data_IF_882600350575
#
_entry.id   IF_882600350575
#
_cell.length_a   1.000
_cell.length_b   1.000
_cell.length_c   1.000
_cell.angle_alpha   90.00
_cell.angle_beta   90.00
_cell.angle_gamma   90.00
#
_symmetry.space_group_name_H-M   'P 1'
#
loop_
_entity.id
_entity.type
_entity.pdbx_description
1 polymer ?
#
# COMPACT_ATOMS: atom_id res chain seq x y z
N UNK A 1 16.53 -36.18 -33.16
CA UNK A 1 17.79 -35.49 -32.85
C UNK A 1 17.82 -34.09 -32.67
N UNK A 2 17.99 -33.66 -33.70
CA UNK A 2 18.22 -31.68 -34.02
C UNK A 2 16.84 -31.56 -33.33
N UNK A 3 15.74 -31.74 -33.52
CA UNK A 3 14.26 -31.34 -32.66
C UNK A 3 14.34 -31.18 -31.53
N UNK A 4 14.47 -32.29 -31.03
CA UNK A 4 14.54 -32.52 -29.84
C UNK A 4 15.76 -31.47 -29.01
N UNK A 5 16.77 -31.42 -29.48
CA UNK A 5 17.44 -30.42 -29.05
C UNK A 5 17.23 -28.47 -29.45
N UNK A 6 16.75 -28.12 -30.32
CA UNK A 6 15.70 -27.13 -30.41
C UNK A 6 14.87 -26.99 -29.49
N UNK A 7 13.94 -27.99 -28.76
CA UNK A 7 12.86 -28.04 -27.94
C UNK A 7 13.66 -27.51 -26.51
N UNK A 8 15.19 -28.85 -26.04
CA UNK A 8 15.85 -28.61 -24.78
C UNK A 8 16.00 -26.64 -24.98
N UNK A 9 17.03 -26.13 -26.14
CA UNK A 9 17.31 -25.06 -26.36
C UNK A 9 16.20 -23.88 -25.64
N UNK A 10 14.88 -24.11 -26.28
CA UNK A 10 13.85 -23.20 -26.11
C UNK A 10 13.68 -23.22 -24.06
N UNK A 11 13.34 -24.90 -24.38
CA UNK A 11 12.89 -25.24 -22.62
C UNK A 11 13.45 -24.32 -21.79
N UNK A 12 15.45 -24.16 -22.01
CA UNK A 12 15.87 -23.56 -21.39
C UNK A 12 16.63 -22.46 -21.42
N UNK A 13 16.21 -21.94 -22.72
CA UNK A 13 15.70 -20.00 -22.61
C UNK A 13 14.79 -19.84 -21.87
N UNK A 14 13.78 -20.23 -21.68
CA UNK A 14 12.64 -20.06 -20.89
C UNK A 14 12.58 -20.29 -19.39
N UNK A 15 13.40 -21.06 -19.23
CA UNK A 15 13.74 -21.25 -17.82
C UNK A 15 14.31 -20.05 -17.34
N UNK A 16 15.38 -19.50 -17.85
CA UNK A 16 16.56 -18.50 -17.66
C UNK A 16 15.72 -17.39 -17.36
N UNK A 17 14.43 -16.94 -18.13
CA UNK A 17 13.75 -15.94 -18.06
C UNK A 17 13.13 -15.88 -17.54
N UNK A 18 12.04 -16.99 -17.00
CA UNK A 18 11.57 -17.09 -15.61
C UNK A 18 12.24 -16.94 -14.22
N UNK A 19 13.42 -17.66 -14.41
CA UNK A 19 14.32 -17.32 -12.87
C UNK A 19 14.58 -15.98 -12.89
N UNK A 20 14.86 -14.97 -13.95
CA UNK A 20 15.28 -13.77 -13.79
C UNK A 20 13.54 -12.39 -13.55
N UNK A 21 12.83 -12.78 -13.66
CA UNK A 21 11.95 -12.52 -13.52
C UNK A 21 11.41 -12.82 -12.03
N UNK A 22 11.59 -13.94 -11.63
CA UNK A 22 10.97 -14.18 -10.54
C UNK A 22 12.23 -13.18 -9.07
N UNK A 23 13.48 -13.64 -9.41
CA UNK A 23 14.31 -12.78 -9.02
C UNK A 23 13.96 -11.19 -8.86
N UNK A 24 13.51 -10.81 -9.92
CA UNK A 24 13.12 -8.96 -9.99
C UNK A 24 11.45 -9.08 -9.39
N UNK A 25 10.85 -9.46 -9.46
CA UNK A 25 9.48 -9.79 -8.16
C UNK A 25 9.87 -9.82 -6.89
N UNK A 26 11.03 -10.31 -6.44
CA UNK A 26 11.46 -10.73 -5.00
C UNK A 26 12.10 -9.11 -4.87
N UNK A 27 13.07 -8.71 -5.46
CA UNK A 27 13.31 -7.25 -5.08
C UNK A 27 12.16 -6.50 -4.81
N UNK A 28 11.29 -6.61 -5.97
CA UNK A 28 10.16 -5.55 -5.98
C UNK A 28 9.25 -5.52 -4.97
N UNK A 29 8.90 -6.72 -4.40
CA UNK A 29 8.17 -6.99 -2.98
C UNK A 29 9.09 -7.06 -2.08
N UNK A 30 10.00 -7.46 -1.82
CA UNK A 30 10.64 -6.55 -0.51
C UNK A 30 11.02 -5.55 -0.16
N UNK A 31 11.18 -4.26 -1.40
CA UNK A 31 11.21 -2.80 -1.39
C UNK A 31 9.51 -2.35 -1.28
N UNK A 32 8.56 -2.97 -1.29
CA UNK A 32 7.00 -2.79 -1.08
C UNK A 32 6.86 -3.09 0.95
N UNK A 33 6.98 -3.96 0.67
CA UNK A 33 7.31 -4.22 2.58
C UNK A 33 8.22 -3.27 2.91
N UNK A 34 9.11 -3.32 3.11
CA UNK A 34 10.16 -1.72 3.58
C UNK A 34 9.56 -0.38 3.29
N UNK A 35 8.95 -0.46 2.26
CA UNK A 35 8.04 1.40 1.99
C UNK A 35 6.70 0.99 3.05
N UNK A 36 5.97 0.03 3.15
CA UNK A 36 4.95 -0.50 4.17
C UNK A 36 5.13 -0.09 5.58
N UNK A 37 6.48 -1.13 6.14
CA UNK A 37 7.20 -0.76 7.26
C UNK A 37 7.48 0.35 7.92
N UNK A 38 7.77 1.68 6.69
CA UNK A 38 8.48 2.73 6.99
C UNK A 38 7.15 3.22 7.26
N UNK A 39 6.10 3.27 6.46
CA UNK A 39 4.66 4.18 6.49
C UNK A 39 4.21 3.93 7.34
N UNK A 40 3.80 2.56 7.97
CA UNK A 40 3.28 2.36 9.32
C UNK A 40 4.04 3.16 10.58
N UNK A 41 5.20 2.84 10.57
CA UNK A 41 5.84 3.74 11.85
C UNK A 41 5.79 4.92 11.98
N UNK A 42 5.99 5.69 10.70
CA UNK A 42 4.89 7.20 10.91
C UNK A 42 3.79 7.29 11.14
N UNK A 43 2.79 6.69 11.03
CA UNK A 43 1.17 6.55 11.30
C UNK A 43 2.01 6.15 13.36
N UNK A 44 2.18 5.16 13.40
CA UNK A 44 2.56 5.10 15.24
C UNK A 44 3.19 6.03 15.71
N UNK A 45 4.20 6.75 15.44
CA UNK A 45 4.58 7.95 15.78
C UNK A 45 3.89 9.04 15.76
N UNK A 46 2.83 9.50 14.81
CA UNK A 46 1.83 10.30 14.99
C UNK A 46 0.96 9.96 16.17
N UNK A 47 -0.28 8.77 16.20
CA UNK A 47 -0.61 8.36 16.89
C UNK A 47 -0.59 8.24 18.69
N UNK A 48 0.73 8.43 18.55
CA UNK A 48 1.26 9.04 20.08
C UNK A 48 0.32 10.01 20.61
N UNK A 49 0.44 10.68 19.72
CA UNK A 49 -0.64 12.05 19.92
C UNK A 49 -1.73 11.90 20.05
N UNK A 50 -2.66 11.00 19.87
CA UNK A 50 -4.08 11.01 19.70
C UNK A 50 -4.61 11.33 20.71
N UNK A 51 -5.84 12.27 21.08
CA UNK A 51 -6.47 12.37 21.67
C UNK A 51 -8.27 11.91 21.22
N UNK A 52 -9.05 10.78 21.94
CA UNK A 52 -10.30 10.34 21.12
C UNK A 52 -11.11 11.56 21.13
N UNK A 53 -11.69 11.41 19.84
CA UNK A 53 -12.89 12.62 19.48
C UNK A 53 -13.98 11.89 18.76
N UNK A 54 -15.54 12.54 18.73
CA UNK A 54 -16.12 12.38 18.16
C UNK A 54 -16.32 11.43 16.95
N UNK A 55 -15.44 12.42 16.03
CA UNK A 55 -15.40 11.23 14.60
C UNK A 55 -14.98 10.64 14.70
N UNK A 56 -14.25 9.80 15.15
CA UNK A 56 -13.25 8.33 15.65
C UNK A 56 -14.28 7.63 16.01
N UNK A 57 -14.94 7.84 16.74
CA UNK A 57 -16.23 6.87 17.33
C UNK A 57 -17.19 7.13 16.72
N UNK A 58 -17.68 8.00 15.92
CA UNK A 58 -18.54 7.87 14.64
C UNK A 58 -18.13 6.91 13.59
N UNK A 59 -16.60 6.91 13.32
CA UNK A 59 -15.98 5.93 12.41
C UNK A 59 -16.11 4.56 12.75
N UNK A 60 -15.66 4.34 13.60
CA UNK A 60 -16.27 3.00 14.59
C UNK A 60 -17.24 2.40 14.43
N UNK A 61 -18.18 3.13 14.84
CA UNK A 61 -19.50 2.67 14.40
C UNK A 61 -19.65 2.20 13.40
N UNK A 62 -19.74 2.97 12.66
CA UNK A 62 -20.02 2.83 10.96
C UNK A 62 -19.36 1.84 10.28
N UNK A 63 -17.63 1.80 10.67
CA UNK A 63 -17.29 0.30 10.34
C UNK A 63 -17.64 -1.04 11.11
N UNK A 64 -18.33 -0.32 12.20
CA UNK A 64 -18.93 -1.65 12.66
C UNK A 64 -20.21 -2.42 12.09
N UNK A 65 -21.25 -1.58 11.48
CA UNK A 65 -21.94 -1.41 10.26
C UNK A 65 -22.01 -1.85 9.12
N UNK A 66 -20.54 -1.04 8.51
CA UNK A 66 -20.33 -1.79 6.90
C UNK A 66 -19.17 -1.82 7.11
N UNK A 67 -18.84 -2.69 6.04
CA UNK A 67 -17.49 -2.79 5.40
C UNK A 67 -16.56 -2.09 5.33
N UNK A 68 -16.52 -0.50 5.63
CA UNK A 68 -15.91 0.47 4.72
C UNK A 68 -16.49 1.38 4.99
N UNK A 69 -15.81 3.07 4.98
CA UNK A 69 -16.07 4.29 4.75
C UNK A 69 -15.41 5.32 4.34
N UNK A 70 -16.40 6.34 3.54
CA UNK A 70 -15.22 7.09 3.11
C UNK A 70 -15.23 8.60 4.38
N UNK A 71 -14.13 8.85 4.57
CA UNK A 71 -13.73 10.29 5.45
C UNK A 71 -13.85 11.20 4.65
N UNK A 72 -14.86 12.27 4.73
CA UNK A 72 -14.82 13.35 3.90
C UNK A 72 -14.57 14.98 4.97
N UNK A 73 -14.39 16.06 4.30
CA UNK A 73 -13.90 17.35 5.26
C UNK A 73 -13.55 18.47 4.98
N UNK A 74 -12.71 19.27 5.29
CA UNK A 74 -12.07 20.49 4.99
C UNK A 74 -10.48 20.49 4.99
N UNK A 75 -9.65 20.45 4.21
CA UNK A 75 -8.36 20.51 4.37
C UNK A 75 -7.39 20.80 5.60
N UNK A 76 -6.86 19.76 6.24
CA UNK A 76 -5.95 20.09 7.58
C UNK A 76 -7.29 19.44 8.63
N UNK A 77 -8.39 19.22 8.67
CA UNK A 77 -9.26 19.04 9.65
C UNK A 77 -9.07 17.65 10.34
N UNK A 78 -7.83 17.00 9.80
CA UNK A 78 -7.49 15.61 10.34
C UNK A 78 -7.81 14.45 9.41
N UNK A 79 -8.64 14.17 8.48
CA UNK A 79 -9.02 12.88 7.53
C UNK A 79 -8.34 12.01 7.26
N UNK A 80 -6.67 11.90 7.09
CA UNK A 80 -5.91 11.13 7.12
C UNK A 80 -5.73 10.62 9.06
N UNK A 81 -5.28 11.53 9.27
CA UNK A 81 -4.87 11.05 10.87
C UNK A 81 -5.89 10.45 11.57
N UNK A 82 -6.83 10.71 11.61
CA UNK A 82 -8.24 9.87 11.89
C UNK A 82 -8.30 8.46 11.11
N UNK A 83 -8.04 7.93 10.09
CA UNK A 83 -8.23 6.93 9.02
C UNK A 83 -7.03 6.11 9.58
N UNK A 84 -6.09 6.79 9.53
CA UNK A 84 -4.62 5.75 10.18
C UNK A 84 -4.40 5.64 11.69
N UNK A 85 -5.59 6.16 12.72
CA UNK A 85 -5.61 6.09 14.34
C UNK A 85 -6.70 4.83 13.99
N UNK A 86 -7.72 4.94 13.24
CA UNK A 86 -8.34 3.91 13.22
C UNK A 86 -8.11 2.39 12.82
N UNK A 87 -7.31 2.52 11.80
CA UNK A 87 -6.33 1.40 11.04
C UNK A 87 -5.40 0.64 11.91
N UNK A 88 -4.78 1.69 12.63
CA UNK A 88 -4.17 1.14 13.97
C UNK A 88 -4.83 0.27 15.03
N UNK A 89 -5.96 1.04 14.93
CA UNK A 89 -6.44 0.42 16.33
C UNK A 89 -7.37 -1.36 15.48
N UNK A 90 -7.35 -1.35 14.61
CA UNK A 90 -7.93 -2.37 13.93
C UNK A 90 -6.53 -3.66 13.74
N UNK A 91 -5.60 -3.17 13.81
CA UNK A 91 -4.16 -3.98 13.47
C UNK A 91 -3.92 -4.12 15.17
N UNK A 92 -4.53 -3.61 16.30
CA UNK A 92 -4.56 -4.00 17.71
C UNK A 92 -5.74 -5.09 17.68
N UNK A 93 -6.47 -5.61 17.04
CA UNK A 93 -7.77 -6.37 16.84
C UNK A 93 -7.32 -7.21 16.45
N UNK A 94 -5.84 -7.43 15.31
CA UNK A 94 -5.87 -8.40 14.49
C UNK A 94 -5.97 -8.18 13.46
N UNK A 95 -6.57 -7.26 12.85
CA UNK A 95 -6.20 -6.49 11.20
C UNK A 95 -4.98 -6.74 10.53
N UNK A 96 -4.57 -7.34 9.26
CA UNK A 96 -3.28 -6.63 8.94
C UNK A 96 -3.79 -5.43 8.20
N UNK A 97 -3.15 -4.49 8.27
CA UNK A 97 -3.29 -3.02 7.40
C UNK A 97 -2.99 -3.31 5.94
N UNK A 98 -3.50 -2.94 5.26
CA UNK A 98 -3.13 -2.67 3.82
C UNK A 98 -3.00 -1.27 3.31
N UNK A 99 -1.62 0.11 3.26
CA UNK A 99 -1.56 1.02 2.51
C UNK A 99 -1.60 0.78 1.30
N UNK A 100 -2.74 1.88 0.41
CA UNK A 100 -3.22 1.88 -0.68
C UNK A 100 -3.06 3.31 -1.34
N UNK A 101 -2.13 3.06 -2.56
CA UNK A 101 -2.27 4.18 -2.97
C UNK A 101 -3.58 4.20 -4.16
N UNK A 102 -4.44 3.68 -4.28
CA UNK A 102 -5.54 3.41 -5.07
C UNK A 102 -6.15 1.82 -4.41
N UNK A 103 -7.08 2.19 -5.40
CA UNK A 103 -8.42 1.13 -5.34
C UNK A 103 -7.83 0.33 -6.06
N UNK A 104 -7.09 -0.30 -7.02
CA UNK A 104 -6.55 -1.17 -7.46
C UNK A 104 -5.51 -2.18 -6.75
N UNK A 105 -4.79 -0.94 -6.01
CA UNK A 105 -4.31 -1.97 -5.05
C UNK A 105 -4.93 -3.08 -3.66
N UNK A 106 -5.99 -2.52 -3.27
CA UNK A 106 -7.37 -3.81 -3.33
C UNK A 106 -7.43 -5.06 -3.18
N UNK A 107 -7.65 -4.95 -4.68
CA UNK A 107 -7.58 -6.18 -5.55
C UNK A 107 -6.13 -7.20 -5.28
N UNK A 108 -5.25 -6.27 -5.48
CA UNK A 108 -4.09 -6.82 -5.70
C UNK A 108 -2.89 -6.78 -4.10
N UNK A 109 -3.54 -6.48 -3.11
CA UNK A 109 -3.25 -7.60 -2.29
C UNK A 109 -4.17 -8.20 -1.22
N UNK A 110 -5.43 -8.70 -1.45
CA UNK A 110 -6.39 -8.91 -1.21
C UNK A 110 -5.83 -10.62 -0.92
N UNK A 111 -6.21 -10.91 0.33
CA UNK A 111 -5.96 -12.42 0.90
C UNK A 111 -7.04 -12.96 1.18
N UNK A 112 -7.76 -14.11 0.95
CA UNK A 112 -9.03 -14.62 1.80
C UNK A 112 -8.83 -14.74 2.86
N UNK A 113 -7.86 -15.25 3.26
CA UNK A 113 -7.12 -16.17 4.77
C UNK A 113 -7.09 -15.29 6.09
N UNK A 114 -7.01 -13.97 4.91
CA UNK A 114 -6.48 -12.70 6.16
C UNK A 114 -7.72 -11.70 6.81
N UNK A 115 -7.54 -11.24 7.64
CA UNK A 115 -8.77 -10.40 8.02
C UNK A 115 -7.48 -8.95 7.95
N UNK A 116 -7.77 -7.86 6.97
CA UNK A 116 -7.49 -6.40 6.36
C UNK A 116 -8.14 -5.72 6.42
N UNK A 117 -7.72 -4.38 6.44
CA UNK A 117 -8.25 -3.25 6.39
C UNK A 117 -7.34 -2.58 5.57
N UNK A 118 -7.68 -1.62 4.32
CA UNK A 118 -7.24 -1.02 3.29
C UNK A 118 -7.64 0.48 3.67
N UNK A 119 -6.63 0.87 3.37
CA UNK A 119 -6.39 2.28 3.88
C UNK A 119 -6.19 3.04 2.40
N UNK A 120 -6.54 3.70 1.92
CA UNK A 120 -6.63 4.45 1.03
C UNK A 120 -6.55 6.04 1.33
N UNK A 121 -5.46 6.68 1.54
CA UNK A 121 -4.99 7.69 1.75
C UNK A 121 -5.08 9.15 0.92
N UNK A 122 -5.54 9.80 0.59
CA UNK A 122 -5.75 10.68 -0.69
C UNK A 122 -6.00 10.11 -1.97
N UNK A 123 -6.93 9.47 -2.43
CA UNK A 123 -7.08 9.50 -4.02
C UNK A 123 -6.40 10.18 -4.96
N UNK A 124 -6.18 11.39 -4.64
CA UNK A 124 -6.38 12.72 -5.87
C UNK A 124 -4.60 13.01 -5.60
N UNK A 125 -4.08 12.66 -4.80
CA UNK A 125 -2.69 12.78 -4.23
C UNK A 125 -2.43 14.27 -3.93
N UNK A 126 -1.49 14.32 -2.63
CA UNK A 126 -0.48 15.78 -2.56
C UNK A 126 -0.14 15.76 -4.17
N UNK A 127 -0.31 16.67 -4.91
CA UNK A 127 0.89 17.42 -5.93
C UNK A 127 2.17 18.21 -5.32
N UNK A 128 3.01 16.87 -3.74
CA UNK A 128 4.07 17.31 -4.19
C UNK A 128 4.71 16.79 -5.42
N UNK A 129 5.41 17.76 -6.12
CA UNK A 129 6.40 17.65 -7.04
C UNK A 129 7.20 16.60 -6.54
N UNK A 130 7.21 15.56 -7.48
CA UNK A 130 8.32 13.91 -7.02
C UNK A 130 9.25 15.06 -7.39
N UNK A 131 10.20 15.60 -6.41
CA UNK A 131 11.25 15.72 -6.43
C UNK A 131 12.15 15.69 -7.61
N UNK A 132 12.57 14.16 -7.63
CA UNK A 132 13.25 13.55 -9.07
C UNK A 132 12.54 13.55 -10.14
N UNK A 133 11.70 13.94 -10.49
CA UNK A 133 11.51 14.14 -11.71
C UNK A 133 11.74 15.99 -11.81
N UNK A 134 11.10 16.84 -10.77
CA UNK A 134 11.22 18.20 -10.96
C UNK A 134 12.99 18.33 -11.41
N UNK A 135 13.75 17.62 -10.49
CA UNK A 135 15.41 17.94 -10.47
C UNK A 135 15.69 16.86 -12.01
N UNK A 136 15.10 16.19 -12.64
CA UNK A 136 15.63 15.54 -14.35
C UNK A 136 15.08 17.10 -15.06
N UNK A 137 14.32 17.85 -14.73
CA UNK A 137 14.11 18.94 -15.58
C UNK A 137 15.00 19.86 -15.60
N UNK A 138 15.81 20.20 -14.40
CA UNK A 138 17.08 21.03 -14.37
C UNK A 138 18.16 20.34 -14.87
N UNK A 139 18.28 19.58 -15.27
CA UNK A 139 19.77 18.93 -15.61
C UNK A 139 19.42 18.93 -17.73
N UNK A 140 18.62 19.63 -18.53
CA UNK A 140 18.23 19.45 -19.45
C UNK A 140 17.99 21.09 -20.30
N UNK A 141 18.39 21.97 -19.29
CA UNK A 141 19.01 23.43 -20.13
C UNK A 141 20.52 24.01 -20.17
#
# INVERSE_FOLDING_TARGET
LIQLEKQMENTNQHLRTVSQKMETLEIENNNVKEIYIKTLKEWEEKDMKYISTAASTFILQSLNQNRGVIITGSPGCGKSFVAHHEALTFEREGYEIIPCDGPSDVLKHFLAEKIQVFVIDDICGKFALNQHKADSWEQND
#
